data_IF_844838410286
#
_entry.id   IF_844838410286
#
_cell.length_a   1.000
_cell.length_b   1.000
_cell.length_c   1.000
_cell.angle_alpha   90.00
_cell.angle_beta   90.00
_cell.angle_gamma   90.00
#
_symmetry.space_group_name_H-M   'P 1'
#
loop_
_entity.id
_entity.type
_entity.pdbx_description
1 polymer ?
#
# COMPACT_ATOMS: atom_id res chain seq x y z
N UNK A 1 19.66 -13.95 -7.63
CA UNK A 1 20.10 -13.25 -6.65
C UNK A 1 19.13 -12.48 -5.65
N UNK A 2 18.96 -12.82 -4.05
CA UNK A 2 16.92 -12.54 -3.47
C UNK A 2 17.37 -10.56 -3.55
N UNK A 3 16.51 -9.80 -3.84
CA UNK A 3 16.34 -8.03 -3.65
C UNK A 3 16.45 -8.10 -2.15
N UNK A 4 17.16 -7.30 -1.35
CA UNK A 4 17.02 -6.71 0.17
C UNK A 4 15.75 -5.61 -0.10
N UNK A 5 15.17 -5.56 0.90
CA UNK A 5 14.10 -4.22 1.21
C UNK A 5 15.36 -3.06 1.05
N UNK A 6 15.29 -2.51 0.63
CA UNK A 6 16.14 -1.28 0.58
C UNK A 6 16.07 0.05 0.68
N UNK A 7 16.17 0.70 2.01
CA UNK A 7 15.79 2.45 2.77
C UNK A 7 17.00 2.98 1.97
N UNK A 8 16.94 4.11 1.23
CA UNK A 8 17.85 4.99 0.80
C UNK A 8 18.01 6.05 1.68
N UNK A 9 18.48 5.58 2.72
CA UNK A 9 18.95 6.45 4.10
C UNK A 9 19.72 5.96 4.58
N UNK A 10 21.05 6.62 4.55
CA UNK A 10 22.52 6.14 5.14
C UNK A 10 21.97 6.26 6.86
N UNK A 11 21.27 7.31 7.52
CA UNK A 11 21.42 7.52 9.18
C UNK A 11 20.24 6.17 9.58
N UNK A 12 19.69 5.13 9.12
CA UNK A 12 18.81 4.29 9.43
C UNK A 12 19.79 3.48 10.23
N UNK A 13 20.57 2.66 9.31
CA UNK A 13 21.54 1.71 9.75
C UNK A 13 21.99 2.12 11.14
N UNK A 14 22.90 3.29 11.30
CA UNK A 14 23.19 4.63 12.32
C UNK A 14 22.31 4.01 13.83
N UNK A 15 20.91 4.51 13.59
CA UNK A 15 20.47 4.34 14.75
C UNK A 15 20.45 3.22 15.90
N UNK A 16 20.49 3.44 17.04
CA UNK A 16 20.45 2.71 18.38
C UNK A 16 19.11 1.59 18.51
N UNK A 17 18.18 2.66 18.38
CA UNK A 17 16.77 2.35 18.21
C UNK A 17 16.03 3.29 17.18
N UNK A 18 14.94 2.75 16.17
CA UNK A 18 14.19 3.15 15.48
C UNK A 18 13.07 2.90 15.82
N UNK A 19 12.21 3.75 16.00
CA UNK A 19 10.55 4.39 16.19
C UNK A 19 9.77 4.41 14.96
N UNK A 20 8.98 3.48 14.68
CA UNK A 20 7.95 3.26 13.88
C UNK A 20 6.85 3.87 14.25
N UNK A 21 6.56 5.21 14.34
CA UNK A 21 5.94 5.95 15.36
C UNK A 21 4.20 5.78 14.84
N UNK A 22 3.97 5.49 13.62
CA UNK A 22 2.59 5.75 12.96
C UNK A 22 2.03 4.20 13.06
N UNK A 23 3.01 3.42 13.32
CA UNK A 23 2.63 1.65 12.89
C UNK A 23 2.95 0.89 14.70
N UNK A 24 3.55 2.33 15.65
CA UNK A 24 3.30 1.97 16.87
C UNK A 24 3.77 0.76 17.69
N UNK A 25 5.27 0.79 16.57
CA UNK A 25 6.31 -0.14 16.64
C UNK A 25 7.92 0.54 16.75
N UNK A 26 8.60 -0.37 17.40
CA UNK A 26 10.13 0.13 17.85
C UNK A 26 11.14 -1.32 16.92
N UNK A 27 12.46 -1.02 16.92
CA UNK A 27 13.20 -2.24 16.84
C UNK A 27 13.62 -3.05 18.25
N UNK A 28 12.86 -2.15 19.37
CA UNK A 28 13.20 -2.63 21.00
C UNK A 28 12.07 -3.35 21.54
N UNK A 29 10.59 -2.84 20.61
CA UNK A 29 9.24 -3.47 20.91
C UNK A 29 8.95 -4.86 20.78
N UNK A 30 9.59 -5.57 20.08
CA UNK A 30 10.16 -7.21 19.44
C UNK A 30 11.36 -7.53 18.73
N UNK A 31 11.34 -9.01 18.91
CA UNK A 31 12.18 -8.98 18.03
C UNK A 31 11.98 -9.22 16.16
N UNK A 32 12.03 -8.22 15.74
CA UNK A 32 11.34 -7.70 14.73
C UNK A 32 12.05 -8.51 13.25
N UNK A 33 13.08 -9.03 13.36
CA UNK A 33 14.26 -10.10 12.37
C UNK A 33 12.80 -10.95 12.74
N UNK A 34 12.60 -12.30 13.34
CA UNK A 34 11.57 -13.05 14.13
C UNK A 34 10.59 -12.91 13.70
N UNK A 35 9.84 -11.92 13.79
CA UNK A 35 8.47 -11.30 13.44
C UNK A 35 8.40 -11.42 11.99
N UNK A 36 8.92 -10.69 11.19
CA UNK A 36 8.64 -10.23 9.52
C UNK A 36 9.71 -10.43 8.59
N UNK A 37 10.74 -11.33 9.27
CA UNK A 37 11.96 -11.79 8.19
C UNK A 37 11.36 -12.53 7.39
N UNK A 38 10.00 -13.46 7.52
CA UNK A 38 9.81 -14.24 6.26
C UNK A 38 8.92 -13.60 5.29
N UNK A 39 8.69 -12.37 5.59
CA UNK A 39 7.32 -11.62 4.87
C UNK A 39 8.37 -11.46 3.11
N UNK A 40 6.77 -12.20 2.44
CA UNK A 40 6.65 -11.76 0.99
C UNK A 40 5.92 -10.84 0.04
N UNK A 41 4.47 -10.57 0.84
CA UNK A 41 3.77 -9.48 0.27
C UNK A 41 3.06 -8.88 1.44
N UNK A 42 3.02 -7.37 1.21
CA UNK A 42 2.69 -6.62 1.82
C UNK A 42 1.43 -5.73 0.73
N UNK A 43 0.31 -6.34 1.76
CA UNK A 43 -0.97 -5.95 0.83
C UNK A 43 -1.76 -4.61 1.65
N UNK A 44 -1.98 -3.75 0.66
CA UNK A 44 -1.98 -2.20 1.75
C UNK A 44 -3.25 -1.69 0.74
N UNK A 45 -4.21 -0.75 1.61
CA UNK A 45 -5.34 -0.13 1.35
C UNK A 45 -5.85 0.31 2.13
N UNK A 46 -6.95 1.46 2.02
CA UNK A 46 -7.60 2.81 2.56
C UNK A 46 -8.14 2.59 3.75
N UNK A 47 -8.77 1.57 4.31
CA UNK A 47 -9.90 1.37 5.05
C UNK A 47 -9.63 0.32 5.57
N UNK A 48 -9.05 0.28 7.40
CA UNK A 48 -9.01 -0.43 8.65
C UNK A 48 -9.95 -1.60 8.43
N UNK A 49 -10.95 -1.83 8.48
CA UNK A 49 -11.99 -2.72 8.36
C UNK A 49 -12.05 -3.66 7.20
N UNK A 50 -11.84 -3.09 6.09
CA UNK A 50 -11.44 -3.77 4.69
C UNK A 50 -9.72 -4.72 4.94
N UNK A 51 -9.13 -3.70 5.42
CA UNK A 51 -7.67 -4.75 5.53
C UNK A 51 -7.99 -5.98 6.79
N UNK A 52 -8.29 -5.62 7.77
CA UNK A 52 -9.03 -6.64 8.66
C UNK A 52 -9.62 -8.05 7.90
N UNK A 53 -10.84 -7.11 7.07
CA UNK A 53 -11.47 -8.90 6.23
C UNK A 53 -10.42 -9.38 5.14
N UNK A 54 -9.53 -8.15 4.63
CA UNK A 54 -8.50 -9.03 4.09
C UNK A 54 -7.43 -10.21 4.82
N UNK A 55 -7.42 -9.64 5.70
CA UNK A 55 -6.82 -11.14 6.84
C UNK A 55 -7.51 -12.00 7.08
N UNK A 56 -8.59 -11.64 7.64
CA UNK A 56 -9.33 -12.92 7.98
C UNK A 56 -9.28 -13.77 6.95
N UNK A 57 -9.70 -13.30 5.25
CA UNK A 57 -9.93 -14.11 4.02
C UNK A 57 -8.42 -14.86 3.96
N UNK A 58 -7.37 -14.44 4.05
CA UNK A 58 -5.85 -14.78 3.90
C UNK A 58 -5.64 -16.21 5.08
N UNK A 59 -6.49 -16.06 6.29
CA UNK A 59 -6.78 -16.93 7.33
C UNK A 59 -7.07 -17.88 6.94
N UNK A 60 -8.48 -17.69 6.48
CA UNK A 60 -9.22 -19.12 5.79
C UNK A 60 -8.19 -19.73 4.72
N UNK A 61 -7.45 -19.03 3.85
CA UNK A 61 -7.33 -19.47 2.44
C UNK A 61 -6.27 -20.79 2.99
N UNK A 62 -5.29 -20.13 4.22
CA UNK A 62 -3.83 -20.72 4.67
C UNK A 62 -4.46 -21.96 5.53
N UNK A 63 -5.97 -22.04 5.74
CA UNK A 63 -6.32 -23.49 6.86
C UNK A 63 -6.11 -23.50 8.00
N UNK A 64 -5.42 -21.86 8.34
CA UNK A 64 -5.41 -21.84 10.07
C UNK A 64 -6.51 -22.64 10.91
N UNK A 65 -6.42 -23.32 11.61
CA UNK A 65 -7.13 -23.10 12.45
C UNK A 65 -6.75 -22.56 13.69
N UNK A 66 -7.74 -21.78 14.49
CA UNK A 66 -6.76 -20.91 15.93
C UNK A 66 -8.15 -21.63 16.07
N UNK A 67 -7.57 -21.89 17.58
CA UNK A 67 -7.63 -22.44 19.10
C UNK A 67 -8.84 -21.28 19.32
N UNK A 68 -10.02 -21.92 19.94
CA UNK A 68 -10.91 -21.78 20.93
C UNK A 68 -10.57 -19.98 21.54
N UNK A 69 -11.26 -18.71 21.30
CA UNK A 69 -10.71 -17.42 21.96
C UNK A 69 -9.84 -16.80 21.18
N UNK A 70 -9.16 -17.38 20.52
CA UNK A 70 -7.84 -16.64 19.39
C UNK A 70 -8.07 -16.11 18.18
N UNK A 71 -7.69 -15.32 17.89
CA UNK A 71 -8.11 -14.60 16.51
C UNK A 71 -7.12 -13.96 16.11
N UNK A 72 -6.94 -12.96 15.27
CA UNK A 72 -5.80 -11.99 14.52
C UNK A 72 -5.84 -10.67 15.58
N UNK A 73 -4.73 -10.23 15.86
CA UNK A 73 -4.33 -9.60 16.63
C UNK A 73 -4.02 -8.37 15.84
N UNK A 74 -4.46 -6.69 15.52
CA UNK A 74 -3.82 -5.53 15.40
C UNK A 74 -2.10 -5.48 15.59
N UNK A 75 -1.54 -5.62 15.13
CA UNK A 75 0.18 -5.31 15.69
C UNK A 75 0.39 -4.01 15.91
N UNK A 76 -0.22 -2.96 15.26
CA UNK A 76 -0.72 -1.49 15.43
C UNK A 76 -1.73 -1.07 16.70
N UNK A 77 -1.64 -1.96 17.29
CA UNK A 77 -2.66 -1.63 18.79
C UNK A 77 -2.66 -0.76 19.38
N UNK A 78 -1.33 0.09 19.80
CA UNK A 78 -0.40 0.99 20.29
C UNK A 78 -1.15 2.42 20.03
N UNK A 79 -1.86 2.63 18.53
CA UNK A 79 -1.76 3.53 18.14
C UNK A 79 -3.30 3.76 16.97
N UNK A 80 -3.55 4.80 16.60
CA UNK A 80 -5.11 4.59 15.90
C UNK A 80 -5.26 4.87 14.44
N UNK A 81 -3.55 5.32 14.01
CA UNK A 81 -2.86 5.50 12.45
C UNK A 81 -2.99 4.85 11.26
N UNK A 82 -3.04 3.69 12.01
CA UNK A 82 -3.16 2.42 11.11
C UNK A 82 -3.56 1.22 11.91
N UNK A 83 -4.03 -0.10 11.05
CA UNK A 83 -4.25 -1.34 11.33
C UNK A 83 -3.23 -1.94 10.59
N UNK A 84 -2.52 -2.70 10.80
CA UNK A 84 -1.45 -4.41 10.74
C UNK A 84 -2.03 -5.05 11.14
N UNK A 85 -2.15 -6.24 10.34
CA UNK A 85 -2.28 -7.61 10.52
C UNK A 85 -1.05 -8.14 9.71
N UNK A 86 -0.80 -9.42 10.26
CA UNK A 86 0.22 -10.79 9.59
C UNK A 86 -0.42 -12.24 9.30
N UNK A 87 -0.35 -12.48 8.76
CA UNK A 87 -1.00 -14.02 8.54
C UNK A 87 0.21 -14.93 7.31
N UNK A 88 0.53 -15.78 8.03
CA UNK A 88 2.34 -16.21 7.33
C UNK A 88 3.07 -15.39 6.87
N UNK A 89 3.38 -15.34 5.28
CA UNK A 89 4.51 -14.42 5.13
C UNK A 89 3.77 -12.94 4.33
N UNK A 90 2.11 -12.87 4.94
CA UNK A 90 1.64 -12.08 4.16
C UNK A 90 1.37 -10.76 5.41
N UNK A 91 1.37 -9.46 5.13
CA UNK A 91 1.03 -8.54 6.05
C UNK A 91 -0.04 -7.87 5.40
N UNK A 92 -1.09 -7.49 5.91
CA UNK A 92 -2.23 -6.95 5.81
C UNK A 92 -2.62 -5.42 6.43
N UNK A 93 -2.57 -4.25 5.70
CA UNK A 93 -2.25 -2.90 6.38
C UNK A 93 -2.94 -2.28 5.97
N UNK A 94 -3.40 -1.43 6.42
CA UNK A 94 -3.87 0.17 5.92
C UNK A 94 -3.34 1.07 6.09
N UNK A 95 -4.10 2.06 5.17
CA UNK A 95 -3.01 3.52 4.93
C UNK A 95 -3.79 4.76 4.87
N UNK A 96 -5.09 4.81 5.38
CA UNK A 96 -5.81 5.52 5.10
C UNK A 96 -5.90 6.26 3.46
N UNK A 97 -6.46 7.83 3.46
CA UNK A 97 -6.43 8.67 2.05
C UNK A 97 -5.76 9.16 1.81
N UNK A 98 -5.37 9.42 0.71
CA UNK A 98 -4.05 10.63 -0.13
C UNK A 98 -2.71 10.03 0.12
N UNK A 99 -1.99 10.75 -0.97
CA UNK A 99 -0.68 9.95 -0.99
C UNK A 99 -0.14 10.64 0.35
N UNK A 100 -0.08 11.89 1.11
CA UNK A 100 0.20 12.03 2.69
C UNK A 100 0.27 10.95 3.43
N UNK A 101 -0.65 10.24 3.35
CA UNK A 101 -1.36 9.20 4.58
C UNK A 101 -0.33 7.87 4.32
N UNK A 102 -0.32 7.90 2.70
CA UNK A 102 0.25 6.32 2.44
C UNK A 102 1.51 6.51 2.39
N UNK A 103 2.10 7.83 2.27
CA UNK A 103 3.57 7.74 2.31
C UNK A 103 4.87 7.91 3.54
N UNK A 104 3.62 7.92 4.60
CA UNK A 104 4.05 7.63 5.86
C UNK A 104 4.08 5.88 5.91
N UNK A 105 2.91 5.18 6.11
CA UNK A 105 2.74 3.91 6.28
C UNK A 105 4.28 3.54 5.14
N UNK A 106 4.15 3.82 3.99
CA UNK A 106 5.42 2.85 2.89
C UNK A 106 6.57 3.20 3.75
N UNK A 107 6.93 4.55 4.06
CA UNK A 107 8.52 4.65 5.05
C UNK A 107 8.64 3.55 5.99
N UNK A 108 7.36 3.75 6.91
CA UNK A 108 7.68 2.86 8.34
C UNK A 108 7.56 1.71 7.73
N UNK A 109 6.98 0.92 6.79
CA UNK A 109 7.14 -0.56 5.92
C UNK A 109 8.65 -0.77 5.94
N UNK A 110 8.71 0.19 4.68
CA UNK A 110 10.00 -0.10 4.18
C UNK A 110 11.15 -0.29 4.81
N UNK A 111 11.25 0.65 6.38
CA UNK A 111 12.47 0.46 7.32
C UNK A 111 12.00 -0.99 8.06
N UNK A 112 10.66 -1.29 8.72
CA UNK A 112 10.30 -2.70 9.15
C UNK A 112 10.51 -3.40 8.61
N UNK A 113 10.26 -3.82 7.10
CA UNK A 113 10.98 -4.83 6.27
C UNK A 113 12.71 -4.74 6.04
N UNK A 114 13.10 -3.56 6.17
CA UNK A 114 14.84 -3.69 6.32
C UNK A 114 15.11 -4.24 7.80
N UNK A 115 14.67 -3.95 8.90
CA UNK A 115 14.76 -4.34 10.24
C UNK A 115 14.51 -5.34 10.17
N UNK A 116 13.89 -6.21 9.52
CA UNK A 116 13.53 -7.74 9.69
C UNK A 116 14.69 -8.49 8.69
N UNK A 117 15.30 -7.95 7.68
CA UNK A 117 15.85 -8.45 6.83
C UNK A 117 15.33 -9.18 5.60
N UNK A 118 14.07 -8.74 5.58
CA UNK A 118 12.99 -9.24 4.45
C UNK A 118 13.42 -9.29 3.28
N UNK A 119 13.31 -9.66 2.29
CA UNK A 119 13.75 -9.71 0.94
C UNK A 119 12.59 -9.89 -0.30
N UNK A 120 12.54 -9.99 -1.19
CA UNK A 120 11.59 -10.64 -2.21
C UNK A 120 10.52 -9.81 -1.95
N UNK A 121 10.25 -8.61 -1.45
CA UNK A 121 8.96 -8.17 -0.93
C UNK A 121 8.09 -7.25 -1.97
N UNK A 122 6.89 -8.00 -2.18
CA UNK A 122 6.02 -7.44 -3.39
C UNK A 122 5.01 -6.31 -1.97
N UNK A 123 5.03 -5.20 -2.90
CA UNK A 123 3.39 -4.41 -2.24
C UNK A 123 2.62 -4.66 -3.32
N UNK A 124 1.46 -4.74 -2.61
CA UNK A 124 0.31 -4.46 -3.24
C UNK A 124 -0.77 -3.64 -2.79
N UNK A 125 -1.05 -2.50 -3.88
CA UNK A 125 -2.43 -2.14 -3.41
C UNK A 125 -3.41 -2.35 -3.76
N UNK A 126 -4.58 -2.64 -2.71
CA UNK A 126 -5.88 -2.65 -3.26
C UNK A 126 -7.08 -1.76 -2.79
N UNK A 127 -7.24 -1.23 -3.52
CA UNK A 127 -8.31 -0.46 -3.36
C UNK A 127 -9.68 -0.16 -4.38
N UNK A 128 -10.42 1.47 -4.42
CA UNK A 128 -11.28 1.51 -4.98
C UNK A 128 -10.43 2.91 -5.81
N UNK A 129 -11.68 3.21 -7.13
CA UNK A 129 -11.27 4.06 -7.85
C UNK A 129 -12.40 4.13 -8.70
N UNK A 130 -12.50 5.60 -9.76
CA UNK A 130 -13.16 5.83 -10.32
C UNK A 130 -12.96 5.21 -11.74
N UNK A 131 -13.55 4.58 -12.14
CA UNK A 131 -13.33 3.99 -13.75
C UNK A 131 -13.98 4.97 -14.95
N UNK A 132 -13.21 5.09 -15.90
CA UNK A 132 -13.37 5.81 -17.05
C UNK A 132 -13.63 5.01 -18.33
N UNK A 133 -14.92 4.63 -18.87
CA UNK A 133 -15.53 3.65 -19.57
C UNK A 133 -15.52 2.41 -19.27
N UNK A 134 -15.74 1.82 -17.96
CA UNK A 134 -15.60 0.80 -17.32
C UNK A 134 -16.74 0.60 -16.52
N UNK A 135 -17.23 -0.27 -16.46
CA UNK A 135 -18.49 -0.75 -16.09
C UNK A 135 -18.18 -0.95 -14.53
N UNK A 136 -19.25 -0.19 -13.57
CA UNK A 136 -19.63 -0.10 -12.12
C UNK A 136 -18.48 -2.03 -11.80
N UNK A 137 -17.77 -2.47 -10.90
CA UNK A 137 -17.29 -3.79 -10.15
C UNK A 137 -16.55 -3.94 -11.30
N UNK A 138 -16.01 -3.19 -12.27
CA UNK A 138 -14.92 -3.91 -12.71
C UNK A 138 -13.78 -3.31 -12.44
N UNK A 139 -12.84 -4.56 -12.14
CA UNK A 139 -11.15 -4.59 -11.40
C UNK A 139 -9.96 -3.71 -12.62
N UNK A 140 -9.47 -3.49 -11.96
CA UNK A 140 -8.65 -2.66 -12.78
C UNK A 140 -6.83 -2.85 -12.42
N UNK A 141 -6.29 -3.73 -12.83
CA UNK A 141 -4.60 -4.01 -12.79
C UNK A 141 -3.73 -2.73 -13.32
N UNK A 142 -3.23 -2.11 -12.77
CA UNK A 142 -2.66 -1.00 -12.76
C UNK A 142 -1.16 -1.36 -13.40
N UNK A 143 -0.91 -0.11 -14.64
CA UNK A 143 0.38 -1.19 -15.56
C UNK A 143 1.47 0.59 -15.08
N UNK A 144 1.02 1.54 -14.99
CA UNK A 144 1.70 3.17 -14.77
C UNK A 144 0.49 3.56 -14.37
N UNK A 145 0.90 4.70 -13.08
CA UNK A 145 0.81 5.66 -12.11
C UNK A 145 0.80 6.64 -13.22
N UNK A 146 0.17 7.99 -13.26
CA UNK A 146 -0.21 9.26 -13.61
C UNK A 146 -0.35 10.30 -12.30
N UNK A 147 -0.05 11.56 -12.82
CA UNK A 147 -0.23 12.78 -12.11
C UNK A 147 -1.61 12.88 -12.31
N UNK A 148 -2.45 14.29 -11.92
CA UNK A 148 -3.50 15.19 -12.59
C UNK A 148 -3.42 15.70 -14.08
N UNK A 149 -1.51 15.99 -14.53
CA UNK A 149 -1.90 16.03 -15.19
C UNK A 149 -0.89 15.03 -16.80
N UNK A 150 -1.17 14.24 -16.33
CA UNK A 150 -0.78 12.85 -16.72
C UNK A 150 0.86 12.85 -17.44
N UNK A 151 1.34 13.25 -16.50
CA UNK A 151 2.63 12.82 -16.31
C UNK A 151 2.88 11.62 -15.69
N UNK A 152 3.99 10.69 -16.23
CA UNK A 152 4.46 9.44 -14.99
C UNK A 152 5.55 9.34 -13.87
N UNK A 153 5.17 10.68 -13.39
CA UNK A 153 6.35 10.86 -12.21
C UNK A 153 5.30 11.37 -11.05
N UNK A 154 5.80 10.91 -9.97
CA UNK A 154 5.57 11.40 -8.80
C UNK A 154 6.46 12.37 -8.06
N UNK A 155 5.79 13.79 -7.95
CA UNK A 155 6.12 15.15 -7.49
C UNK A 155 6.54 15.10 -6.20
N UNK A 156 7.47 15.51 -5.73
CA UNK A 156 7.53 15.91 -4.09
C UNK A 156 8.54 17.27 -4.54
N UNK A 157 7.93 18.24 -3.23
CA UNK A 157 8.60 19.29 -2.52
C UNK A 157 9.91 18.78 -1.23
N UNK A 158 10.60 18.95 -1.36
CA UNK A 158 11.70 18.06 -0.67
C UNK A 158 12.58 19.89 -0.19
N UNK A 159 12.74 20.51 0.68
CA UNK A 159 13.44 21.16 1.42
C UNK A 159 12.94 22.68 0.33
N UNK A 160 12.35 22.74 -0.34
CA UNK A 160 11.52 24.06 -1.63
C UNK A 160 11.66 23.56 -2.71
N UNK A 161 12.81 22.33 -2.97
CA UNK A 161 13.12 21.71 -4.38
C UNK A 161 12.08 20.83 -5.08
N UNK A 162 11.78 21.01 -6.21
CA UNK A 162 10.55 20.10 -6.90
C UNK A 162 11.62 18.59 -6.80
N UNK A 163 11.02 17.80 -6.37
CA UNK A 163 12.23 16.09 -6.89
C UNK A 163 11.20 15.47 -7.45
N UNK A 164 11.40 14.61 -8.55
CA UNK A 164 10.57 14.14 -9.48
C UNK A 164 11.41 12.57 -9.25
N UNK A 165 10.10 11.35 -9.17
CA UNK A 165 10.53 10.30 -9.09
C UNK A 165 9.88 9.24 -9.89
N UNK A 166 10.35 8.26 -10.69
CA UNK A 166 9.10 7.41 -11.46
C UNK A 166 8.48 6.36 -11.14
N UNK A 167 7.28 6.61 -11.50
CA UNK A 167 6.06 5.92 -10.99
C UNK A 167 5.52 5.04 -11.56
N UNK A 168 6.61 3.50 -11.60
CA UNK A 168 6.64 2.53 -12.22
C UNK A 168 6.60 1.40 -11.59
N UNK A 169 5.92 0.21 -12.00
CA UNK A 169 5.47 -0.79 -11.66
C UNK A 169 6.50 -1.84 -12.13
N UNK A 170 6.58 -3.10 -11.37
CA UNK A 170 7.43 -4.39 -11.74
C UNK A 170 6.57 -4.93 -12.69
N UNK A 171 6.78 -5.04 -14.21
CA UNK A 171 6.21 -5.40 -15.20
C UNK A 171 5.70 -6.43 -15.14
N UNK A 172 6.73 -7.39 -14.85
CA UNK A 172 6.87 -9.21 -14.73
C UNK A 172 5.83 -9.28 -13.62
N UNK A 173 6.03 -8.70 -12.35
CA UNK A 173 4.44 -9.09 -10.96
C UNK A 173 3.53 -8.32 -12.03
N UNK A 174 2.80 -7.36 -12.39
CA UNK A 174 1.85 -7.16 -13.38
C UNK A 174 1.21 -8.25 -14.08
N UNK A 175 2.45 -8.66 -15.13
CA UNK A 175 1.72 -9.59 -16.08
C UNK A 175 1.59 -10.87 -15.55
N UNK A 176 1.93 -11.50 -14.07
CA UNK A 176 1.78 -12.69 -13.42
C UNK A 176 0.21 -12.32 -12.69
N UNK A 177 0.11 -11.17 -12.30
CA UNK A 177 -1.38 -10.91 -11.78
C UNK A 177 -2.55 -10.64 -13.20
N UNK A 178 -1.98 -10.38 -14.39
CA UNK A 178 -3.02 -10.75 -15.18
C UNK A 178 -3.74 -11.92 -15.74
N UNK A 179 -2.09 -13.09 -15.64
CA UNK A 179 -2.39 -14.43 -15.68
C UNK A 179 -3.17 -14.95 -14.83
N UNK A 180 -3.23 -15.02 -13.92
CA UNK A 180 -3.36 -15.40 -12.48
C UNK A 180 -5.20 -14.97 -13.09
N UNK A 181 -5.85 -13.45 -13.16
CA UNK A 181 -6.99 -13.53 -12.96
C UNK A 181 -7.85 -14.09 -14.45
N UNK A 182 -6.88 -13.94 -15.60
CA UNK A 182 -7.62 -15.17 -16.30
C UNK A 182 -7.52 -16.43 -16.03
N UNK A 183 -6.71 -17.29 -15.67
CA UNK A 183 -6.63 -17.85 -15.05
C UNK A 183 -8.10 -18.81 -13.98
N UNK A 184 -8.22 -17.78 -12.86
CA UNK A 184 -9.38 -17.77 -12.31
C UNK A 184 -10.64 -17.75 -12.50
N UNK A 185 -10.65 -17.40 -13.97
CA UNK A 185 -12.20 -17.20 -14.24
C UNK A 185 -13.05 -16.27 -13.64
N UNK A 186 -13.03 -15.14 -13.27
CA UNK A 186 -13.77 -14.35 -12.18
C UNK A 186 -15.03 -13.72 -12.85
N UNK A 187 -16.09 -13.65 -11.96
CA UNK A 187 -17.95 -13.47 -12.07
C UNK A 187 -17.13 -11.63 -12.30
N UNK A 188 -16.46 -11.24 -12.41
CA UNK A 188 -16.06 -9.65 -13.08
C UNK A 188 -15.18 -9.29 -13.89
N UNK A 189 -15.31 -7.76 -14.61
CA UNK A 189 -14.46 -8.20 -15.82
C UNK A 189 -12.83 -7.48 -15.19
N UNK A 190 -12.35 -7.80 -15.37
CA UNK A 190 -10.69 -7.40 -15.07
C UNK A 190 -9.96 -6.65 -16.46
N UNK A 191 -9.53 -5.58 -16.29
CA UNK A 191 -8.93 -4.57 -17.30
C UNK A 191 -7.47 -4.09 -16.71
N UNK A 192 -6.52 -3.76 -17.68
CA UNK A 192 -5.18 -3.90 -17.82
C UNK A 192 -5.54 -2.31 -18.08
N UNK A 193 -4.91 -1.26 -17.42
CA UNK A 193 -4.81 0.22 -17.73
C UNK A 193 -4.10 1.29 -16.31
N UNK A 194 -3.88 2.31 -17.43
CA UNK A 194 -2.98 3.54 -16.63
C UNK A 194 -3.91 4.11 -15.41
N UNK A 195 -3.53 3.97 -14.31
CA UNK A 195 -3.75 4.79 -13.49
C UNK A 195 -3.53 6.60 -12.54
N UNK A 196 -4.58 7.24 -12.90
CA UNK A 196 -4.45 8.49 -12.32
C UNK A 196 -4.60 8.50 -10.85
N UNK A 197 -3.37 9.49 -10.51
CA UNK A 197 -3.82 10.02 -8.51
C UNK A 197 -4.18 11.09 -8.60
N UNK A 198 -4.64 10.93 -8.00
CA UNK A 198 -5.49 12.54 -8.02
C UNK A 198 -4.86 13.10 -6.10
N UNK A 199 -4.65 14.32 -5.76
CA UNK A 199 -4.53 14.87 -4.03
C UNK A 199 -5.83 15.44 -3.72
N UNK A 200 -6.89 15.85 -4.30
CA UNK A 200 -8.19 15.79 -3.88
C UNK A 200 -8.77 15.02 -4.99
N UNK A 201 -9.95 14.61 -4.25
CA UNK A 201 -11.10 14.12 -4.63
C UNK A 201 -12.42 14.57 -5.41
N UNK A 202 -12.40 15.85 -5.22
CA UNK A 202 -13.47 16.45 -5.58
C UNK A 202 -13.29 17.44 -6.80
N UNK A 203 -12.50 18.40 -6.83
CA UNK A 203 -11.97 19.31 -7.81
C UNK A 203 -10.75 18.66 -9.21
N UNK A 204 -10.20 17.72 -7.97
CA UNK A 204 -8.51 17.01 -8.28
C UNK A 204 -9.42 15.77 -9.52
N UNK A 205 -10.19 15.18 -9.63
CA UNK A 205 -11.15 14.24 -9.88
C UNK A 205 -11.90 14.63 -11.17
N UNK A 206 -12.55 15.66 -10.67
CA UNK A 206 -13.18 16.83 -11.85
C UNK A 206 -14.71 15.58 -12.73
N UNK A 207 -15.23 15.13 -11.94
CA UNK A 207 -16.17 14.10 -12.56
C UNK A 207 -17.32 15.55 -12.52
N UNK A 208 -17.86 16.13 -12.56
CA UNK A 208 -19.25 17.49 -12.31
C UNK A 208 -19.09 18.39 -11.49
N UNK A 209 -17.88 19.02 -11.51
CA UNK A 209 -18.04 20.53 -10.96
C UNK A 209 -17.52 21.29 -12.31
N UNK A 210 -18.80 22.18 -13.31
CA UNK A 210 -18.24 23.36 -13.79
C UNK A 210 -17.41 24.28 -13.23
N UNK A 211 -16.60 24.18 -13.66
CA UNK A 211 -15.61 25.11 -13.24
C UNK A 211 -16.33 26.86 -13.26
N UNK A 212 -17.58 26.94 -12.48
CA UNK A 212 -17.65 28.31 -12.41
C UNK A 212 -17.00 29.52 -11.64
N UNK A 213 -16.07 29.99 -12.51
CA UNK A 213 -15.64 31.58 -12.18
C UNK A 213 -15.90 31.98 -10.85
N UNK A 214 -15.31 31.91 -9.83
CA UNK A 214 -16.06 32.21 -8.37
C UNK A 214 -16.05 31.88 -7.37
N UNK A 215 -15.36 30.83 -6.69
CA UNK A 215 -14.87 30.85 -5.14
C UNK A 215 -13.71 30.51 -4.44
N UNK A 216 -12.63 31.63 -4.65
CA UNK A 216 -12.22 31.51 -3.30
C UNK A 216 -11.67 32.71 -3.03
N UNK A 217 -12.14 33.93 -2.62
CA UNK A 217 -11.55 35.48 -2.11
C UNK A 217 -11.21 34.87 -0.47
N UNK A 218 -9.80 34.83 -0.13
CA UNK A 218 -8.84 35.04 1.14
C UNK A 218 -10.03 34.11 1.90
#
# INVERSE_FOLDING_TARGET
MSRPTNVCNPNVDAMPVDVLYHLGLSTESMDVKKAFGDVKFVIMGGSHKRMQKIAEIILKEFKVVLPVGTGLSNISWTTDRYVMYKVGPIISVSHGMGVPSISICLHEMAKLLHHAGATDVHFVRVGTCGGIGLKPGSVVITTSCMDCAFNDFFQLKVMGKVVKRPAELDEDFVHGLVETAKEMKLDFDVVVGKTMCADDFYEGESFKFPLSSGLMRT
#
